data_IF_566452569952
#
_entry.id   IF_566452569952
#
_cell.length_a   1.000
_cell.length_b   1.000
_cell.length_c   1.000
_cell.angle_alpha   90.00
_cell.angle_beta   90.00
_cell.angle_gamma   90.00
#
_symmetry.space_group_name_H-M   'P 1'
#
loop_
_entity.id
_entity.type
_entity.pdbx_description
1 polymer ?
#
# COMPACT_ATOMS: atom_id res chain seq x y z
N UNK A 1 21.73 -4.31 14.02
CA UNK A 1 22.13 -2.94 12.95
C UNK A 1 20.64 -2.10 12.96
N UNK A 2 20.49 -1.23 13.49
CA UNK A 2 18.91 -0.38 13.93
C UNK A 2 18.89 -0.52 12.00
N UNK A 3 17.31 0.26 11.93
CA UNK A 3 16.89 0.52 10.62
C UNK A 3 16.23 1.83 10.69
N UNK A 4 17.52 2.84 10.76
CA UNK A 4 17.29 3.98 10.68
C UNK A 4 16.17 3.82 9.30
N UNK A 5 14.78 4.56 9.46
CA UNK A 5 13.97 5.12 8.54
C UNK A 5 14.93 6.10 7.63
N UNK A 6 14.97 5.98 6.17
CA UNK A 6 15.70 6.43 4.70
C UNK A 6 15.90 8.24 5.42
N UNK A 7 17.32 8.86 5.46
CA UNK A 7 17.11 10.42 5.66
C UNK A 7 16.33 11.46 5.37
N UNK A 8 15.66 11.14 4.43
CA UNK A 8 14.30 12.00 3.48
C UNK A 8 13.75 12.06 4.62
N UNK A 9 13.71 11.66 5.98
CA UNK A 9 12.36 11.70 7.05
C UNK A 9 12.96 12.96 7.83
N UNK A 10 14.01 13.52 8.08
CA UNK A 10 14.57 14.55 8.75
C UNK A 10 14.44 16.34 8.33
N UNK A 11 14.58 16.22 7.39
CA UNK A 11 14.19 17.92 7.00
C UNK A 11 13.38 18.40 7.10
N UNK A 12 12.64 19.30 8.22
CA UNK A 12 11.11 19.87 8.64
C UNK A 12 10.99 20.94 7.06
N UNK A 13 11.99 21.00 6.09
CA UNK A 13 11.91 22.08 5.12
C UNK A 13 11.17 21.91 3.72
N UNK A 14 10.72 20.67 3.84
CA UNK A 14 9.80 20.74 2.58
C UNK A 14 8.37 20.41 3.00
N UNK A 15 7.16 20.84 2.69
CA UNK A 15 5.85 21.12 3.42
C UNK A 15 5.48 20.24 2.35
N UNK A 16 6.06 19.45 1.56
CA UNK A 16 5.57 18.30 0.46
C UNK A 16 5.34 17.32 1.53
N UNK A 17 3.55 16.32 1.34
CA UNK A 17 3.62 14.92 1.91
C UNK A 17 4.34 13.83 1.34
N UNK A 18 4.77 13.29 2.14
CA UNK A 18 5.93 11.72 2.37
C UNK A 18 4.99 10.87 2.28
N UNK A 19 5.78 9.82 1.36
CA UNK A 19 4.93 8.77 1.75
C UNK A 19 4.42 7.89 2.90
N UNK A 20 5.52 7.91 3.74
CA UNK A 20 4.72 7.79 5.12
C UNK A 20 3.39 8.45 5.88
N UNK A 21 3.41 9.72 5.28
CA UNK A 21 2.48 10.71 5.76
C UNK A 21 0.91 10.03 4.69
N UNK A 22 1.26 9.73 3.56
CA UNK A 22 -0.06 8.98 2.73
C UNK A 22 -0.38 7.89 2.81
N UNK A 23 0.62 6.85 3.46
CA UNK A 23 0.34 5.69 3.94
C UNK A 23 -0.43 5.35 5.08
N UNK A 24 -0.03 6.54 6.40
CA UNK A 24 -0.74 7.03 7.31
C UNK A 24 -2.05 7.01 7.04
N UNK A 25 -2.96 8.06 5.94
CA UNK A 25 -3.68 8.34 6.13
C UNK A 25 -4.59 7.59 5.31
N UNK A 26 -4.25 6.68 4.19
CA UNK A 26 -4.80 5.24 4.26
C UNK A 26 -4.54 4.41 4.65
N UNK A 27 -3.94 4.03 5.72
CA UNK A 27 -4.22 2.95 6.86
C UNK A 27 -5.70 3.18 7.75
N UNK A 28 -6.01 4.59 8.21
CA UNK A 28 -6.58 5.23 8.53
C UNK A 28 -7.73 4.74 7.97
N UNK A 29 -7.87 5.55 6.83
CA UNK A 29 -9.54 5.22 5.77
C UNK A 29 -9.59 3.88 5.92
N UNK A 30 -8.58 2.88 5.76
CA UNK A 30 -9.12 1.17 5.86
C UNK A 30 -9.58 0.99 6.49
N UNK A 31 -8.93 1.46 7.64
CA UNK A 31 -9.37 0.74 8.91
C UNK A 31 -11.11 1.44 9.50
N UNK A 32 -11.10 2.33 9.12
CA UNK A 32 -12.93 3.17 9.09
C UNK A 32 -13.59 2.07 8.35
N UNK A 33 -13.28 1.38 7.51
CA UNK A 33 -13.90 0.22 6.39
C UNK A 33 -14.02 -0.88 6.96
N UNK A 34 -13.29 -1.25 7.85
CA UNK A 34 -13.02 -2.25 8.90
C UNK A 34 -11.97 -3.63 7.54
N UNK A 35 -10.96 -2.66 6.94
CA UNK A 35 -9.91 -3.27 6.77
C UNK A 35 -8.48 -2.68 7.59
N UNK A 36 -7.98 -4.05 7.70
CA UNK A 36 -6.47 -3.61 8.28
C UNK A 36 -5.10 -4.03 7.55
N UNK A 37 -4.56 -3.19 7.56
CA UNK A 37 -3.13 -2.47 6.56
C UNK A 37 -1.98 -2.64 7.12
N UNK A 38 -1.21 -3.53 6.14
CA UNK A 38 0.39 -3.74 6.84
C UNK A 38 1.19 -2.89 5.66
N UNK A 39 2.48 -2.02 5.87
CA UNK A 39 3.26 -1.51 5.12
C UNK A 39 4.51 -2.22 4.73
N UNK A 40 4.79 -2.32 3.38
CA UNK A 40 5.94 -2.84 2.82
C UNK A 40 5.77 -3.93 3.30
N UNK A 41 5.18 -4.72 2.07
CA UNK A 41 4.57 -6.24 2.13
C UNK A 41 4.99 -6.70 0.43
N UNK A 42 6.14 -7.90 1.26
CA UNK A 42 7.33 -8.68 0.20
C UNK A 42 5.97 -9.02 -0.35
N UNK A 43 5.80 -9.28 -1.83
CA UNK A 43 4.81 -10.72 -2.65
C UNK A 43 5.92 -11.10 -3.45
N UNK A 44 5.46 -12.55 -3.82
CA UNK A 44 5.96 -13.49 -5.01
C UNK A 44 6.50 -12.46 -5.86
N UNK A 45 7.42 -12.74 -6.46
CA UNK A 45 8.14 -12.64 -7.66
C UNK A 45 9.18 -11.30 -7.52
N UNK A 46 9.33 -11.39 -6.37
CA UNK A 46 10.66 -9.82 -5.77
C UNK A 46 10.27 -8.56 -5.63
N UNK A 47 8.75 -8.12 -5.12
CA UNK A 47 7.97 -6.89 -5.03
C UNK A 47 7.20 -6.96 -4.09
N UNK A 48 7.57 -5.53 -3.65
CA UNK A 48 6.64 -5.17 -2.25
C UNK A 48 6.16 -4.54 -2.51
N UNK A 49 4.45 -4.50 -2.02
CA UNK A 49 3.57 -3.17 -1.82
C UNK A 49 3.88 -2.17 -0.92
N UNK A 50 3.41 -1.24 -1.46
CA UNK A 50 3.35 -0.20 -0.05
C UNK A 50 2.33 -0.37 0.77
N UNK A 51 1.17 -0.62 0.76
CA UNK A 51 0.66 -1.58 1.56
C UNK A 51 -0.06 -2.33 1.26
N UNK A 52 -0.84 -3.27 1.59
CA UNK A 52 -1.55 -4.60 1.64
C UNK A 52 -2.41 -4.39 2.37
N UNK A 53 -3.69 -4.83 2.37
CA UNK A 53 -5.07 -4.53 3.54
C UNK A 53 -6.00 -5.84 3.17
N UNK A 54 -6.41 -6.48 4.61
CA UNK A 54 -7.61 -7.71 4.11
C UNK A 54 -8.44 -7.21 4.90
N UNK A 55 -9.74 -7.30 4.58
CA UNK A 55 -11.33 -7.00 4.75
C UNK A 55 -11.07 -8.50 5.68
N UNK A 56 -12.80 -7.67 6.29
CA UNK A 56 -13.23 -9.05 7.00
C UNK A 56 -14.02 -10.25 6.31
N UNK A 57 -14.04 -10.15 4.82
CA UNK A 57 -14.29 -11.15 3.84
C UNK A 57 -12.98 -12.23 3.94
N UNK A 58 -11.59 -11.76 3.76
CA UNK A 58 -10.33 -12.27 3.33
C UNK A 58 -10.32 -12.07 1.99
N UNK A 59 -10.91 -10.56 1.47
CA UNK A 59 -10.42 -10.01 0.41
C UNK A 59 -9.20 -8.95 0.61
N UNK A 60 -8.32 -9.44 -0.57
CA UNK A 60 -7.32 -8.99 -0.25
C UNK A 60 -6.72 -7.01 -1.28
N UNK A 61 -6.51 -6.48 -0.83
CA UNK A 61 -6.16 -4.95 -1.23
C UNK A 61 -4.83 -4.22 -1.46
N UNK A 62 -4.32 -3.66 -2.56
CA UNK A 62 -2.80 -3.79 -2.63
C UNK A 62 -2.98 -2.38 -2.64
N UNK A 63 -2.21 -1.31 -2.48
CA UNK A 63 -1.98 0.09 -2.57
C UNK A 63 -0.16 -0.01 -3.25
N UNK A 64 0.06 1.26 -4.19
CA UNK A 64 0.55 1.97 -4.47
C UNK A 64 0.96 3.01 -4.29
N UNK A 65 2.04 3.72 -3.57
CA UNK A 65 2.33 5.40 -3.12
C UNK A 65 2.90 5.93 -4.23
N UNK A 66 2.39 6.81 -4.59
CA UNK A 66 2.98 7.80 -6.18
C UNK A 66 3.19 9.04 -5.32
N UNK A 67 4.19 9.76 -4.69
CA UNK A 67 3.90 11.11 -4.76
C UNK A 67 5.03 12.29 -5.23
N UNK A 68 5.68 11.80 -6.68
CA UNK A 68 5.75 12.63 -7.86
C UNK A 68 4.98 11.96 -8.98
N UNK A 69 5.38 12.55 -9.95
CA UNK A 69 4.78 12.30 -11.41
C UNK A 69 5.56 11.54 -11.88
N UNK A 70 7.19 11.68 -11.71
CA UNK A 70 8.49 10.89 -12.26
C UNK A 70 7.69 9.43 -11.50
N UNK A 71 7.58 9.37 -10.08
CA UNK A 71 7.68 8.15 -9.60
C UNK A 71 6.18 7.21 -10.33
N UNK A 72 5.28 8.38 -10.59
CA UNK A 72 3.65 7.56 -10.91
C UNK A 72 4.07 6.84 -12.44
N UNK A 73 4.73 8.06 -13.46
CA UNK A 73 5.06 7.41 -14.58
C UNK A 73 6.47 6.40 -14.66
N UNK A 74 7.15 6.47 -14.07
CA UNK A 74 8.57 5.70 -13.86
C UNK A 74 7.67 3.67 -13.32
N UNK A 75 6.56 3.86 -12.85
CA UNK A 75 5.77 2.49 -12.53
C UNK A 75 5.57 1.79 -14.07
N UNK A 76 6.22 1.05 -14.50
CA UNK A 76 6.04 0.28 -15.75
C UNK A 76 5.80 -1.27 -15.23
N UNK A 77 5.78 -1.62 -13.76
CA UNK A 77 5.75 -2.91 -13.52
C UNK A 77 4.48 -3.34 -12.85
N UNK A 78 3.73 -2.21 -12.19
CA UNK A 78 2.79 -2.34 -11.45
C UNK A 78 1.54 -3.48 -11.65
N UNK A 79 1.41 -3.91 -13.00
CA UNK A 79 0.56 -4.64 -13.30
C UNK A 79 0.97 -6.43 -12.81
N UNK A 80 2.13 -6.41 -12.67
CA UNK A 80 2.57 -7.63 -11.89
C UNK A 80 1.79 -7.57 -10.66
N UNK A 81 1.14 -6.74 -9.58
CA UNK A 81 0.64 -6.98 -8.55
C UNK A 81 -0.83 -7.28 -8.54
N UNK A 82 -1.38 -7.02 -9.87
CA UNK A 82 -2.92 -7.25 -9.60
C UNK A 82 -2.84 -9.10 -9.97
N UNK A 83 -1.83 -9.67 -9.60
CA UNK A 83 -2.06 -10.97 -9.20
C UNK A 83 -2.08 -11.59 -7.70
N UNK A 84 -1.96 -10.48 -7.01
CA UNK A 84 -1.62 -10.67 -5.63
C UNK A 84 -2.72 -9.72 -4.67
N UNK A 85 -3.60 -9.14 -5.73
CA UNK A 85 -4.93 -8.40 -5.35
C UNK A 85 -6.03 -8.61 -5.77
N UNK A 86 -7.52 -8.58 -4.92
CA UNK A 86 -8.99 -8.29 -5.29
C UNK A 86 -9.42 -7.03 -5.62
N UNK A 87 -8.27 -5.83 -5.33
CA UNK A 87 -8.73 -4.56 -5.30
C UNK A 87 -7.12 -3.87 -5.41
N UNK A 88 -7.06 -2.89 -6.71
CA UNK A 88 -5.88 -2.37 -6.71
C UNK A 88 -5.69 -0.69 -6.33
N UNK A 89 -5.86 -0.05 -5.77
CA UNK A 89 -5.29 1.32 -5.81
C UNK A 89 -4.12 2.21 -5.99
N UNK A 90 -4.12 3.02 -6.62
CA UNK A 90 -2.82 4.25 -6.46
C UNK A 90 -3.40 5.17 -5.52
N UNK A 91 -2.27 5.87 -4.23
CA UNK A 91 -2.58 6.63 -3.59
C UNK A 91 -1.49 7.64 -3.83
N UNK A 92 -2.29 8.77 -3.72
CA UNK A 92 -1.24 9.88 -3.97
C UNK A 92 -1.44 11.28 -3.02
N UNK A 93 -0.53 12.31 -2.62
CA UNK A 93 -1.06 13.24 -2.10
C UNK A 93 -2.05 13.69 -2.23
N UNK A 94 -2.61 14.32 -1.04
CA UNK A 94 -3.47 15.63 -1.44
C UNK A 94 -2.60 16.88 -2.68
N UNK A 95 -3.59 17.64 -3.38
CA UNK A 95 -2.84 17.85 -4.29
C UNK A 95 -1.94 17.70 -5.47
N UNK A 96 -1.85 16.57 -5.73
CA UNK A 96 -1.19 15.55 -6.59
C UNK A 96 -2.19 15.75 -7.81
N UNK A 97 -1.64 15.86 -9.08
CA UNK A 97 -2.36 15.73 -10.26
C UNK A 97 -2.24 14.42 -10.87
N UNK A 98 -3.46 14.07 -10.48
CA UNK A 98 -3.24 12.07 -10.71
C UNK A 98 -4.30 12.08 -12.50
N UNK A 99 -4.57 13.15 -13.06
CA UNK A 99 -4.64 12.92 -13.88
C UNK A 99 -3.93 12.16 -15.26
N UNK A 100 -2.65 11.86 -15.00
CA UNK A 100 -2.35 10.93 -15.73
C UNK A 100 -3.09 9.27 -15.51
N UNK A 101 -3.76 8.92 -14.33
CA UNK A 101 -4.01 7.38 -14.29
C UNK A 101 -5.66 7.58 -15.15
N UNK A 102 -6.22 8.49 -15.64
CA UNK A 102 -6.73 8.27 -16.63
C UNK A 102 -6.82 7.31 -18.38
N UNK A 103 -5.62 7.32 -18.42
CA UNK A 103 -4.87 6.90 -19.28
C UNK A 103 -5.33 5.62 -19.73
N UNK A 104 -5.49 4.75 -20.81
CA UNK A 104 -5.28 3.96 -20.61
C UNK A 104 -4.33 2.30 -20.19
N UNK A 105 -3.41 3.25 -20.16
CA UNK A 105 -1.92 2.26 -19.54
C UNK A 105 -2.19 1.95 -18.29
N UNK A 106 -2.74 2.92 -17.55
CA UNK A 106 -3.07 2.52 -15.60
C UNK A 106 -4.60 1.90 -15.65
N UNK A 107 -4.87 1.52 -16.85
CA UNK A 107 -6.31 0.32 -16.58
C UNK A 107 -7.45 1.19 -15.70
N UNK A 108 -8.17 2.72 -15.54
CA UNK A 108 -8.68 3.25 -14.86
C UNK A 108 -10.28 2.42 -14.83
N UNK A 109 -10.85 1.93 -15.46
CA UNK A 109 -12.14 0.78 -15.31
C UNK A 109 -11.49 -0.57 -13.99
N UNK A 110 -10.08 -0.54 -14.26
CA UNK A 110 -9.39 -1.52 -12.82
C UNK A 110 -9.14 -1.40 -11.63
N UNK A 111 -8.54 -0.14 -11.84
CA UNK A 111 -7.51 0.50 -10.34
C UNK A 111 -8.42 1.81 -10.23
N UNK A 112 -8.70 1.93 -8.58
CA UNK A 112 -8.85 2.45 -7.93
C UNK A 112 -7.53 4.26 -7.81
N UNK A 113 -8.19 5.47 -6.94
CA UNK A 113 -7.62 6.47 -6.55
C UNK A 113 -7.65 6.56 -5.38
N UNK A 114 -6.82 6.78 -4.40
CA UNK A 114 -7.23 6.94 -2.90
C UNK A 114 -6.09 8.63 -3.32
N UNK A 115 -6.85 9.69 -2.49
CA UNK A 115 -5.91 11.03 -2.16
C UNK A 115 -5.65 10.80 -0.64
N UNK A 116 -4.61 11.10 -0.06
CA UNK A 116 -4.24 10.80 1.25
C UNK A 116 -3.66 12.45 1.61
N UNK A 117 -3.10 12.35 3.30
CA UNK A 117 -2.23 13.18 3.68
C UNK A 117 -1.84 12.18 4.78
N UNK A 118 -1.29 12.60 5.92
CA UNK A 118 -0.99 12.39 7.64
C UNK A 118 -2.08 12.19 8.25
N UNK A 119 -2.95 12.77 8.14
CA UNK A 119 -4.18 13.05 8.79
C UNK A 119 -5.55 11.90 8.42
N UNK A 120 -5.61 12.02 7.21
CA UNK A 120 -6.64 10.93 6.44
C UNK A 120 -6.59 10.85 4.77
N UNK A 121 -7.16 10.30 4.17
CA UNK A 121 -7.69 9.71 3.20
C UNK A 121 -8.85 9.82 2.24
N UNK A 122 -9.40 9.58 1.35
CA UNK A 122 -10.66 9.83 0.58
C UNK A 122 -10.67 8.68 -0.70
N UNK A 123 -11.38 8.13 -1.28
CA UNK A 123 -11.15 7.10 -2.42
C UNK A 123 -12.03 8.45 -3.52
N UNK A 124 -11.43 8.62 -4.28
CA UNK A 124 -12.19 9.31 -5.39
C UNK A 124 -12.23 8.38 -6.87
N UNK A 125 -11.90 7.50 -6.34
CA UNK A 125 -12.24 6.47 -8.06
C UNK A 125 -11.88 5.40 -7.17
N UNK A 126 -13.03 4.61 -7.55
CA UNK A 126 -13.50 2.75 -6.76
C UNK A 126 -12.26 2.28 -7.86
N UNK A 127 -11.60 1.29 -7.07
CA UNK A 127 -11.32 0.23 -7.77
C UNK A 127 -12.43 -0.78 -8.15
N UNK A 128 -12.31 -1.91 -9.21
CA UNK A 128 -12.96 -2.54 -9.58
C UNK A 128 -12.41 -3.92 -8.59
N UNK A 129 -13.32 -4.85 -8.49
CA UNK A 129 -13.23 -6.30 -7.53
C UNK A 129 -13.04 -7.21 -8.51
N UNK A 130 -12.10 -7.87 -8.60
CA UNK A 130 -11.43 -8.96 -9.17
C UNK A 130 -11.19 -10.21 -8.17
N UNK A 131 -12.02 -11.19 -8.04
CA UNK A 131 -11.41 -12.74 -7.22
C UNK A 131 -10.28 -12.78 -7.50
N UNK A 132 -9.58 -12.40 -6.73
CA UNK A 132 -7.91 -13.87 -6.52
C UNK A 132 -8.64 -15.39 -6.32
N UNK A 133 -7.63 -16.17 -7.23
CA UNK A 133 -7.74 -17.37 -7.45
C UNK A 133 -7.99 -18.27 -5.64
N UNK A 134 -8.36 -18.73 -5.20
CA UNK A 134 -8.74 -19.31 -3.75
C UNK A 134 -7.01 -19.70 -2.67
N UNK A 135 -6.26 -20.93 -3.98
CA UNK A 135 -4.95 -20.83 -3.90
C UNK A 135 -4.25 -19.68 -3.49
N UNK A 136 -4.06 -18.75 -4.45
CA UNK A 136 -3.68 -17.38 -4.06
C UNK A 136 -3.57 -16.13 -2.69
N UNK A 137 -5.15 -16.60 -2.61
CA UNK A 137 -5.63 -15.92 -1.65
C UNK A 137 -5.40 -16.59 -0.12
N UNK A 138 -4.95 -18.11 -0.26
CA UNK A 138 -5.04 -18.57 1.27
C UNK A 138 -3.62 -18.33 1.36
N UNK A 139 -2.50 -18.38 0.43
CA UNK A 139 -1.15 -18.11 0.01
C UNK A 139 -0.82 -16.38 0.61
N UNK A 140 -1.01 -15.63 0.21
CA UNK A 140 -0.96 -14.07 0.51
C UNK A 140 -1.66 -14.00 1.84
N UNK A 141 -2.27 -14.55 2.14
CA UNK A 141 -3.63 -14.36 4.05
C UNK A 141 -2.15 -14.92 4.43
N UNK A 142 -1.70 -16.26 4.60
CA UNK A 142 -0.97 -16.37 5.27
C UNK A 142 0.31 -15.54 5.77
N UNK A 143 0.61 -15.56 4.41
CA UNK A 143 2.03 -14.26 4.31
C UNK A 143 2.06 -13.07 5.24
N UNK A 144 0.79 -12.76 4.88
CA UNK A 144 0.24 -11.83 5.69
C UNK A 144 0.33 -11.97 6.93
N UNK A 145 -0.33 -12.80 7.50
CA UNK A 145 -0.67 -13.14 8.84
C UNK A 145 0.35 -13.46 9.38
N UNK A 146 1.42 -13.99 9.25
CA UNK A 146 3.04 -14.40 9.69
C UNK A 146 3.84 -13.09 9.59
N UNK A 147 3.63 -12.51 9.24
CA UNK A 147 4.32 -11.03 8.75
C UNK A 147 3.64 -10.37 9.36
N UNK A 148 2.76 -9.60 9.92
CA UNK A 148 1.97 -8.80 11.29
C UNK A 148 2.21 -9.52 12.20
N UNK A 149 2.27 -11.23 12.36
CA UNK A 149 2.77 -11.50 13.87
C UNK A 149 4.25 -11.18 14.05
N UNK A 150 5.42 -11.52 13.17
CA UNK A 150 6.50 -11.11 13.46
C UNK A 150 6.94 -9.91 13.78
N UNK A 151 6.23 -9.22 12.95
CA UNK A 151 6.39 -7.82 13.08
C UNK A 151 5.81 -6.99 14.61
N UNK A 152 4.57 -7.33 15.21
CA UNK A 152 4.24 -7.65 16.73
C UNK A 152 5.50 -8.01 17.39
N UNK A 153 5.96 -9.53 17.48
CA UNK A 153 6.99 -9.97 18.21
C UNK A 153 8.07 -8.76 18.41
N UNK A 154 8.68 -8.48 17.14
CA UNK A 154 9.50 -7.62 17.20
C UNK A 154 9.54 -6.01 18.03
N UNK A 155 7.62 -6.08 17.84
CA UNK A 155 7.77 -4.36 19.11
C UNK A 155 7.45 -4.79 20.31
N UNK A 156 7.08 -6.00 20.89
CA UNK A 156 6.46 -6.84 22.01
C UNK A 156 8.16 -7.03 22.77
N UNK A 157 8.90 -8.02 22.01
CA UNK A 157 10.23 -8.48 22.42
C UNK A 157 11.10 -8.04 21.24
N UNK A 158 11.75 -6.80 21.58
CA UNK A 158 12.96 -6.09 20.17
C UNK A 158 14.13 -7.28 20.20
N UNK A 159 14.54 -8.06 21.32
CA UNK A 159 15.61 -8.95 21.13
C UNK A 159 15.22 -10.13 20.71
N UNK A 160 14.11 -10.14 20.35
CA UNK A 160 13.53 -11.93 20.29
C UNK A 160 14.30 -12.31 18.78
N UNK A 161 14.83 -11.54 18.02
CA UNK A 161 15.30 -11.45 16.39
C UNK A 161 17.07 -11.22 16.63
N UNK A 162 17.40 -10.74 17.82
CA UNK A 162 19.07 -10.90 17.66
C UNK A 162 19.58 -12.07 18.27
N UNK A 163 19.78 -12.73 17.52
CA UNK A 163 20.99 -14.30 17.28
C UNK A 163 21.81 -13.85 16.65
#
# INVERSE_FOLDING_TARGET
>A
MLDIAPASCLDGSDPSLCAADVARGVTRLFLRHDLVAMPEVPLDGGRRADLMALDAKGRIVVVEIKVSRADLLGDSKWPDYLAHCDRYFWAVPAGFDHGPLDAPTFLPDRTGIIVADRYDAAIVREARTEPLPAHVRKRCTLAFARRAARRLTGLVDPDAFVG
#
